data_IF_687866508601
#
_entry.id   IF_687866508601
#
_cell.length_a   1.000
_cell.length_b   1.000
_cell.length_c   1.000
_cell.angle_alpha   90.00
_cell.angle_beta   90.00
_cell.angle_gamma   90.00
#
_symmetry.space_group_name_H-M   'P 1'
#
loop_
_entity.id
_entity.type
_entity.pdbx_description
1 polymer ?
#
# COMPACT_ATOMS: atom_id res chain seq x y z
N UNK A 1 13.71 13.00 -7.24
CA UNK A 1 12.67 12.47 -6.12
C UNK A 1 13.60 12.58 -5.13
N UNK A 2 13.00 13.57 -3.69
CA UNK A 2 14.07 13.46 -2.54
C UNK A 2 13.79 11.55 -1.58
N UNK A 3 14.85 11.51 -0.83
CA UNK A 3 14.28 10.23 -0.04
C UNK A 3 13.03 10.96 1.09
N UNK A 4 11.99 9.94 1.04
CA UNK A 4 10.53 10.60 1.99
C UNK A 4 9.63 11.80 1.55
N UNK A 5 9.90 12.03 0.43
CA UNK A 5 8.97 12.01 -0.01
C UNK A 5 7.67 12.74 0.55
N UNK A 6 6.91 13.50 1.02
CA UNK A 6 5.61 13.34 1.74
C UNK A 6 4.55 12.98 0.41
N UNK A 7 3.31 12.13 1.01
CA UNK A 7 2.25 12.66 0.17
C UNK A 7 1.59 13.66 -0.23
N UNK A 8 1.30 14.23 -1.38
CA UNK A 8 0.23 14.56 -1.22
C UNK A 8 -0.74 15.56 -0.53
N UNK A 9 -0.34 17.19 -0.35
CA UNK A 9 -1.55 17.52 0.99
C UNK A 9 -2.94 16.95 1.02
N UNK A 10 -3.44 16.82 -0.26
CA UNK A 10 -5.38 16.65 -0.51
C UNK A 10 -5.34 15.02 0.43
N UNK A 11 -4.55 14.27 0.59
CA UNK A 11 -4.14 12.97 0.99
C UNK A 11 -4.23 12.87 2.73
N UNK A 12 -4.09 14.29 3.72
CA UNK A 12 -4.41 14.46 4.49
C UNK A 12 -5.56 15.37 5.13
N UNK A 13 -6.19 14.10 6.02
CA UNK A 13 -7.07 15.00 6.63
C UNK A 13 -6.85 15.98 7.86
N UNK A 14 -7.80 17.12 7.39
CA UNK A 14 -7.48 18.20 8.64
C UNK A 14 -8.07 17.88 10.10
N UNK A 15 -9.18 16.53 10.37
CA UNK A 15 -9.58 16.05 11.14
C UNK A 15 -9.79 14.42 11.37
N UNK A 16 -8.66 14.19 12.01
CA UNK A 16 -8.62 12.71 12.18
C UNK A 16 -8.83 12.59 13.47
N UNK A 17 -9.83 11.29 14.04
CA UNK A 17 -10.10 10.92 15.03
C UNK A 17 -9.48 9.39 15.29
N UNK A 18 -9.33 8.88 16.21
CA UNK A 18 -8.38 7.69 17.08
C UNK A 18 -9.47 6.65 16.64
N UNK A 19 -10.80 6.45 16.46
CA UNK A 19 -11.75 6.04 16.15
C UNK A 19 -11.54 5.71 14.73
N UNK A 20 -11.28 6.74 13.60
CA UNK A 20 -11.16 6.61 12.21
C UNK A 20 -9.54 5.42 11.93
N UNK A 21 -8.90 5.98 12.85
CA UNK A 21 -7.06 5.21 12.75
C UNK A 21 -7.80 3.41 12.99
N UNK A 22 -8.04 3.40 14.30
CA UNK A 22 -8.49 1.99 14.61
C UNK A 22 -8.96 1.71 13.57
N UNK A 23 -9.97 1.97 12.69
CA UNK A 23 -11.03 1.51 11.63
C UNK A 23 -10.03 1.29 10.48
N UNK A 24 -9.50 2.22 9.85
CA UNK A 24 -8.42 2.02 8.66
C UNK A 24 -7.38 1.08 8.86
N UNK A 25 -6.49 1.21 10.58
CA UNK A 25 -5.76 0.30 10.43
C UNK A 25 -6.06 -1.31 10.32
N UNK A 26 -7.48 -1.85 10.79
CA UNK A 26 -8.18 -2.94 10.84
C UNK A 26 -8.45 -2.98 9.38
N UNK A 27 -8.62 -2.00 8.56
CA UNK A 27 -9.05 -2.73 6.74
C UNK A 27 -7.80 -2.51 6.04
N UNK A 28 -7.44 -1.96 6.52
CA UNK A 28 -5.01 -2.12 5.78
C UNK A 28 -4.93 -3.40 6.12
N UNK A 29 -4.91 -4.23 7.71
CA UNK A 29 -4.48 -5.43 7.79
C UNK A 29 -5.33 -6.51 7.02
N UNK A 30 -6.94 -6.23 6.97
CA UNK A 30 -7.79 -7.51 6.56
C UNK A 30 -7.29 -7.37 5.15
N UNK A 31 -7.15 -6.33 4.77
CA UNK A 31 -6.54 -6.26 2.52
C UNK A 31 -5.66 -6.70 2.87
N UNK A 32 -4.53 -6.44 3.38
CA UNK A 32 -3.29 -7.40 3.77
C UNK A 32 -3.35 -9.24 3.57
N UNK A 33 -4.26 -9.22 4.34
CA UNK A 33 -4.51 -10.58 5.08
C UNK A 33 -4.89 -11.44 2.98
N UNK A 34 -6.08 -10.83 2.67
CA UNK A 34 -6.62 -11.24 1.36
C UNK A 34 -5.94 -11.03 0.36
N UNK A 35 -4.72 -9.89 0.19
CA UNK A 35 -3.61 -9.97 -0.73
C UNK A 35 -3.04 -11.16 -0.77
N UNK A 36 -2.81 -11.31 0.74
CA UNK A 36 -1.50 -13.24 1.22
C UNK A 36 -1.86 -13.76 0.63
N UNK A 37 -3.39 -14.45 0.67
CA UNK A 37 -4.83 -15.49 0.89
C UNK A 37 -5.32 -15.83 -0.60
N UNK A 38 -5.17 -14.94 -1.36
CA UNK A 38 -5.39 -14.93 -2.88
C UNK A 38 -4.40 -15.30 -3.79
N UNK A 39 -3.22 -14.70 -3.44
CA UNK A 39 -1.64 -15.27 -4.27
C UNK A 39 -1.96 -14.67 -5.22
N UNK A 40 -1.57 -14.92 -6.57
CA UNK A 40 -1.22 -14.36 -8.31
C UNK A 40 -2.67 -14.26 -8.24
N UNK A 41 -3.93 -14.66 -8.07
CA UNK A 41 -5.19 -14.48 -8.66
C UNK A 41 -5.42 -12.91 -8.09
N UNK A 42 -5.05 -12.28 -7.20
CA UNK A 42 -5.59 -10.86 -6.95
C UNK A 42 -4.77 -9.98 -7.44
N UNK A 43 -3.56 -10.20 -8.24
CA UNK A 43 -2.60 -9.16 -8.92
C UNK A 43 -3.04 -8.92 -10.65
N UNK A 44 -2.86 -7.12 -10.53
CA UNK A 44 -3.72 -7.16 -11.57
C UNK A 44 -2.69 -7.27 -12.67
N UNK A 45 -4.11 -8.04 -14.05
CA UNK A 45 -3.04 -8.27 -14.69
C UNK A 45 -2.96 -6.63 -16.01
N UNK A 46 -3.75 -5.35 -15.38
CA UNK A 46 -3.27 -4.19 -16.43
C UNK A 46 -2.07 -3.66 -16.26
N UNK A 47 -0.84 -3.24 -17.30
CA UNK A 47 0.20 -2.39 -16.74
C UNK A 47 0.52 -1.26 -15.90
N UNK A 48 1.47 -1.57 -14.95
CA UNK A 48 1.94 -0.47 -13.90
C UNK A 48 2.21 0.74 -14.62
N UNK A 49 1.48 2.02 -14.33
CA UNK A 49 1.79 2.83 -15.20
C UNK A 49 3.25 3.48 -15.50
N UNK A 50 4.06 2.94 -14.30
CA UNK A 50 5.50 3.38 -14.53
C UNK A 50 6.38 2.39 -14.73
N UNK A 51 6.14 0.87 -14.20
CA UNK A 51 6.58 0.10 -15.33
C UNK A 51 6.45 -1.02 -16.08
N UNK A 52 5.19 -0.98 -16.88
CA UNK A 52 4.65 -1.57 -17.65
C UNK A 52 3.99 -3.13 -17.43
N UNK A 53 4.00 -3.76 -17.80
CA UNK A 53 3.44 -5.26 -17.54
C UNK A 53 4.34 -5.87 -16.72
N UNK A 54 3.98 -6.10 -15.77
CA UNK A 54 4.51 -7.38 -14.68
C UNK A 54 3.59 -8.01 -14.53
N UNK A 55 4.29 -9.38 -14.44
CA UNK A 55 4.25 -11.19 -13.88
C UNK A 55 3.51 -10.58 -12.50
N UNK A 56 2.18 -11.58 -11.96
CA UNK A 56 1.62 -11.61 -10.49
C UNK A 56 2.86 -11.36 -9.40
N UNK A 57 3.68 -12.34 -9.55
CA UNK A 57 5.13 -12.55 -8.32
C UNK A 57 5.55 -11.30 -8.54
N UNK A 58 5.40 -10.31 -9.77
CA UNK A 58 6.64 -9.02 -9.55
C UNK A 58 5.43 -8.13 -8.71
N UNK A 59 4.15 -7.99 -9.21
CA UNK A 59 3.36 -7.40 -8.50
C UNK A 59 3.28 -7.43 -7.10
N UNK A 60 3.21 -8.57 -6.72
CA UNK A 60 3.61 -8.87 -5.55
C UNK A 60 4.36 -8.54 -4.23
N UNK A 61 5.78 -8.23 -5.19
CA UNK A 61 7.01 -7.70 -4.36
C UNK A 61 7.00 -6.60 -4.43
N UNK A 62 6.27 -5.84 -5.48
CA UNK A 62 5.96 -4.74 -5.80
C UNK A 62 5.60 -4.11 -4.68
N UNK A 63 3.89 -4.41 -4.58
CA UNK A 63 3.08 -4.30 -3.41
C UNK A 63 4.11 -4.38 -1.92
N UNK A 64 4.61 -5.54 -1.60
CA UNK A 64 5.00 -5.75 -0.50
C UNK A 64 6.40 -4.62 0.10
N UNK A 65 7.38 -4.34 -1.19
CA UNK A 65 8.21 -3.34 -0.88
C UNK A 65 7.67 -1.58 -1.02
N UNK A 66 6.68 -1.61 -1.54
CA UNK A 66 5.98 -0.13 -1.63
C UNK A 66 5.09 -0.47 -0.01
N UNK A 67 4.28 -0.90 0.72
CA UNK A 67 3.99 -1.30 1.87
C UNK A 67 4.73 -0.98 2.78
N UNK A 68 6.01 -1.90 3.05
CA UNK A 68 6.96 -2.27 3.94
C UNK A 68 7.96 -0.87 4.00
N UNK A 69 8.03 0.20 2.83
CA UNK A 69 8.45 1.46 2.86
C UNK A 69 7.70 2.63 3.28
N UNK A 70 6.38 2.56 3.26
CA UNK A 70 5.88 3.60 4.04
C UNK A 70 5.18 2.89 5.27
N UNK A 71 5.02 1.99 5.84
CA UNK A 71 5.51 1.91 7.26
C UNK A 71 6.74 1.93 8.09
N UNK A 72 7.65 1.59 6.97
CA UNK A 72 8.91 2.01 7.45
C UNK A 72 9.32 3.94 7.64
N UNK A 73 8.80 4.44 6.89
CA UNK A 73 8.67 6.09 7.01
C UNK A 73 7.97 6.21 8.42
N UNK A 74 7.24 5.46 8.95
CA UNK A 74 6.30 6.35 10.11
C UNK A 74 7.05 5.55 11.06
N UNK A 75 8.19 4.71 11.09
CA UNK A 75 8.83 4.26 12.14
C UNK A 75 7.99 2.85 12.58
N UNK A 76 6.94 2.16 11.83
CA UNK A 76 6.72 1.03 12.09
C UNK A 76 7.18 -0.12 11.80
#
# INVERSE_FOLDING_TARGET
MRRNSPSVPELFSEISTASEFDRERNELTETVERFASMGESCCSQHPHPFFGQLKPHQWAILMYKHLDHHLSQFGV
#
